data_IF_532974997772
#
_entry.id   IF_532974997772
#
_cell.length_a   1.000
_cell.length_b   1.000
_cell.length_c   1.000
_cell.angle_alpha   90.00
_cell.angle_beta   90.00
_cell.angle_gamma   90.00
#
_symmetry.space_group_name_H-M   'P 1'
#
loop_
_entity.id
_entity.type
_entity.pdbx_description
1 polymer ?
#
# COMPACT_ATOMS: atom_id res chain seq x y z
N UNK A 1 -61.36 38.96 -12.23
CA UNK A 1 -59.83 38.90 -12.79
C UNK A 1 -59.23 38.58 -11.58
N UNK A 2 -58.45 37.32 -11.35
CA UNK A 2 -57.74 36.83 -10.69
C UNK A 2 -57.18 35.78 -11.23
N UNK A 3 -55.07 35.68 -11.24
CA UNK A 3 -54.67 35.35 -11.77
C UNK A 3 -54.10 34.05 -10.90
N UNK A 4 -54.01 32.66 -11.73
CA UNK A 4 -52.96 31.92 -11.18
C UNK A 4 -51.56 32.56 -11.02
N UNK A 5 -50.87 31.78 -9.73
CA UNK A 5 -49.78 30.93 -9.69
C UNK A 5 -49.66 30.26 -8.94
N UNK A 6 -49.18 29.19 -9.24
CA UNK A 6 -49.11 27.90 -8.88
C UNK A 6 -47.07 27.72 -8.85
N UNK A 7 -47.19 28.06 -7.67
CA UNK A 7 -45.71 27.58 -7.45
C UNK A 7 -44.90 26.28 -7.66
N UNK A 8 -44.32 25.61 -8.70
CA UNK A 8 -44.13 24.17 -9.17
C UNK A 8 -42.78 24.14 -8.31
N UNK A 9 -42.73 23.54 -6.89
CA UNK A 9 -41.28 23.54 -6.26
C UNK A 9 -40.80 22.17 -7.05
N UNK A 10 -40.14 21.75 -8.38
CA UNK A 10 -38.89 20.79 -8.52
C UNK A 10 -37.94 21.17 -8.54
N UNK A 11 -37.51 20.20 -7.25
CA UNK A 11 -36.98 19.75 -6.56
C UNK A 11 -35.86 18.66 -7.73
N UNK A 12 -35.00 19.42 -8.02
CA UNK A 12 -33.70 18.63 -8.81
C UNK A 12 -32.86 17.95 -7.79
N UNK A 13 -33.40 16.03 -7.58
CA UNK A 13 -32.32 15.42 -6.74
C UNK A 13 -31.74 15.19 -8.06
N UNK A 14 -30.38 15.75 -8.46
CA UNK A 14 -29.52 15.67 -8.84
C UNK A 14 -28.55 14.46 -7.95
N UNK A 15 -28.37 13.73 -8.49
CA UNK A 15 -27.55 12.35 -8.26
C UNK A 15 -26.19 12.57 -8.26
N UNK A 16 -25.30 13.11 -6.87
CA UNK A 16 -24.26 13.41 -6.31
C UNK A 16 -23.80 11.80 -7.16
N UNK A 17 -23.17 11.96 -8.66
CA UNK A 17 -22.52 10.81 -8.86
C UNK A 17 -21.17 11.15 -8.02
N UNK A 18 -20.91 10.89 -6.58
CA UNK A 18 -19.87 10.17 -6.26
C UNK A 18 -18.59 9.44 -7.24
N UNK A 19 -17.56 10.06 -7.90
CA UNK A 19 -16.74 9.14 -8.66
C UNK A 19 -15.69 8.62 -7.43
N UNK A 20 -15.87 7.27 -6.99
CA UNK A 20 -14.97 6.74 -6.53
C UNK A 20 -13.42 7.01 -6.98
N UNK A 21 -13.13 8.21 -6.62
CA UNK A 21 -11.52 7.83 -6.93
C UNK A 21 -11.36 6.32 -6.63
N UNK A 22 -10.53 5.75 -7.71
CA UNK A 22 -9.69 4.55 -7.59
C UNK A 22 -8.69 4.84 -6.57
N UNK A 23 -9.03 4.14 -5.31
CA UNK A 23 -7.21 4.76 -4.63
C UNK A 23 -6.14 4.44 -5.02
N UNK A 24 -5.51 5.70 -4.79
CA UNK A 24 -3.82 5.21 -5.56
C UNK A 24 -3.26 3.93 -4.83
N UNK A 25 -2.74 3.05 -5.59
CA UNK A 25 -1.84 2.21 -4.80
C UNK A 25 -0.78 2.50 -4.53
N UNK A 26 -0.14 1.92 -3.56
CA UNK A 26 1.20 2.26 -2.68
C UNK A 26 2.20 2.40 -3.45
N UNK A 27 3.27 3.33 -3.62
CA UNK A 27 4.22 3.42 -3.91
C UNK A 27 5.52 3.68 -2.98
N UNK A 28 6.50 3.01 -3.57
CA UNK A 28 8.00 3.92 -2.72
C UNK A 28 9.02 3.86 -3.11
N UNK A 29 9.93 4.42 -3.59
CA UNK A 29 11.15 4.29 -4.20
C UNK A 29 12.54 4.94 -3.92
N UNK A 30 13.57 4.54 -3.69
CA UNK A 30 14.40 5.37 -3.81
C UNK A 30 15.55 5.41 -5.00
N UNK A 31 16.36 6.64 -4.84
CA UNK A 31 17.34 6.36 -6.06
C UNK A 31 19.08 6.95 -5.03
N UNK A 32 19.67 6.52 -5.66
CA UNK A 32 21.22 7.09 -5.53
C UNK A 32 21.31 7.04 -4.03
N UNK A 33 21.01 6.52 -3.19
CA UNK A 33 21.38 6.62 -1.39
C UNK A 33 22.63 5.87 -0.93
N UNK A 34 23.20 6.47 -0.43
CA UNK A 34 24.68 5.57 -0.27
C UNK A 34 24.43 4.48 0.82
N UNK A 35 24.95 3.65 1.13
CA UNK A 35 24.73 2.19 1.88
C UNK A 35 25.95 2.13 2.52
N UNK A 36 26.25 1.50 3.68
CA UNK A 36 27.59 1.02 4.26
C UNK A 36 28.63 0.57 3.52
N UNK A 37 28.53 -0.17 2.45
CA UNK A 37 29.64 -0.91 1.66
C UNK A 37 30.00 0.09 -0.09
N UNK A 38 29.76 1.33 0.39
CA UNK A 38 30.11 2.02 -0.62
C UNK A 38 29.31 1.99 -1.50
N UNK A 39 28.69 0.84 -1.92
CA UNK A 39 27.32 1.14 -3.28
C UNK A 39 26.18 1.82 -2.84
N UNK A 40 25.28 2.44 -4.29
CA UNK A 40 24.36 2.94 -4.42
C UNK A 40 22.86 2.09 -4.48
N UNK A 41 22.02 2.67 -3.57
CA UNK A 41 21.17 1.54 -3.06
C UNK A 41 20.06 2.14 -4.17
N UNK A 42 19.22 1.78 -5.03
CA UNK A 42 18.67 1.93 -6.31
C UNK A 42 17.49 0.89 -6.08
N UNK A 43 16.21 1.19 -6.09
CA UNK A 43 14.95 -0.08 -5.23
C UNK A 43 13.28 1.26 -5.85
N UNK A 44 12.70 0.12 -5.86
CA UNK A 44 11.25 0.52 -6.17
C UNK A 44 10.61 -0.11 -5.42
N UNK A 45 9.27 -0.25 -5.09
CA UNK A 45 8.41 -1.16 -4.07
C UNK A 45 6.98 -0.77 -4.39
N UNK A 46 6.41 -1.51 -5.58
CA UNK A 46 5.03 -1.10 -5.96
C UNK A 46 3.76 -1.85 -5.79
N UNK A 47 2.76 -1.34 -5.67
CA UNK A 47 1.75 -1.94 -4.69
C UNK A 47 0.72 -2.29 -6.36
N UNK A 48 0.71 -3.73 -7.50
CA UNK A 48 0.44 -3.80 -8.81
C UNK A 48 -1.28 -3.66 -8.69
N UNK A 49 -1.51 -5.01 -7.68
CA UNK A 49 -3.12 -5.05 -7.40
C UNK A 49 -3.42 -4.78 -5.97
N UNK A 50 -4.92 -4.62 -6.21
CA UNK A 50 -5.12 -4.58 -4.92
C UNK A 50 -6.42 -5.17 -4.09
N UNK A 51 -6.66 -6.02 -3.52
CA UNK A 51 -8.42 -6.71 -2.73
C UNK A 51 -8.39 -6.15 -1.62
N UNK A 52 -9.92 -6.86 -0.99
CA UNK A 52 -10.46 -6.11 0.09
C UNK A 52 -9.08 -6.07 1.34
N UNK A 53 -8.53 -7.67 1.31
CA UNK A 53 -7.48 -8.18 2.69
C UNK A 53 -6.52 -8.34 2.06
N UNK A 54 -6.24 -8.17 0.45
CA UNK A 54 -5.08 -8.42 0.02
C UNK A 54 -4.05 -7.32 -0.78
N UNK A 55 -3.05 -7.38 -0.59
CA UNK A 55 -2.31 -6.34 -1.81
C UNK A 55 -1.07 -7.78 -2.68
N UNK A 56 -1.22 -7.19 -3.73
CA UNK A 56 -0.14 -7.87 -4.77
C UNK A 56 1.25 -6.57 -5.12
N UNK A 57 2.26 -7.56 -4.51
CA UNK A 57 3.51 -6.29 -4.62
C UNK A 57 4.68 -6.70 -5.18
N UNK A 58 5.39 -5.68 -6.18
CA UNK A 58 6.23 -6.28 -7.21
C UNK A 58 8.00 -5.25 -6.51
N UNK A 59 8.84 -5.57 -6.38
CA UNK A 59 9.97 -4.98 -5.60
C UNK A 59 10.74 -5.10 -7.41
N UNK A 60 11.50 -3.93 -7.37
CA UNK A 60 12.63 -3.49 -8.55
C UNK A 60 13.69 -2.91 -8.44
N UNK A 61 14.74 -4.24 -8.02
CA UNK A 61 16.17 -3.78 -7.65
C UNK A 61 17.06 -3.73 -8.47
N UNK A 62 17.52 -2.28 -9.00
CA UNK A 62 18.60 -1.91 -9.77
C UNK A 62 19.78 -2.06 -9.13
N UNK A 63 20.34 -1.10 -7.93
CA UNK A 63 21.52 -1.81 -7.24
C UNK A 63 21.26 -1.71 -5.91
N UNK A 64 22.00 -2.47 -4.97
CA UNK A 64 22.71 -2.20 -3.46
C UNK A 64 23.04 -3.50 -2.73
N UNK A 65 23.28 -3.60 -1.06
CA UNK A 65 23.73 -4.47 -1.19
C UNK A 65 22.45 -5.25 -0.12
N UNK A 66 22.18 -6.42 0.24
CA UNK A 66 21.78 -7.33 0.44
C UNK A 66 21.08 -6.81 1.91
N UNK A 67 21.91 -6.42 2.63
CA UNK A 67 20.95 -6.21 4.47
C UNK A 67 20.13 -4.55 3.89
N UNK A 68 20.71 -3.69 3.19
CA UNK A 68 19.98 -2.41 2.43
C UNK A 68 18.88 -2.76 2.27
N UNK A 69 19.04 -3.75 1.13
CA UNK A 69 17.58 -4.41 0.12
C UNK A 69 16.86 -4.95 1.14
N UNK A 70 17.00 -5.73 1.72
CA UNK A 70 16.04 -6.35 2.68
C UNK A 70 15.47 -5.37 3.52
N UNK A 71 15.82 -4.18 4.44
CA UNK A 71 14.94 -3.24 5.44
C UNK A 71 14.96 -2.75 4.17
N UNK A 72 14.53 -2.08 3.32
CA UNK A 72 13.76 -1.16 1.99
C UNK A 72 12.50 -2.45 1.90
N UNK A 73 12.57 -3.61 1.34
CA UNK A 73 11.57 -4.28 1.19
C UNK A 73 10.79 -3.88 2.46
N UNK A 74 11.20 -4.53 3.80
CA UNK A 74 10.43 -4.62 4.63
C UNK A 74 9.95 -3.27 5.30
N UNK A 75 10.34 -1.92 4.94
CA UNK A 75 9.81 -0.85 5.26
C UNK A 75 8.76 -0.29 4.25
N UNK A 76 8.64 -0.80 2.58
CA UNK A 76 7.52 -0.81 1.72
C UNK A 76 6.36 -2.00 2.17
N UNK A 77 6.59 -2.76 3.05
CA UNK A 77 5.87 -3.65 3.47
C UNK A 77 4.99 -2.91 4.59
N UNK A 78 5.77 -2.45 5.27
CA UNK A 78 5.29 -1.44 6.35
C UNK A 78 4.45 -0.22 5.93
N UNK A 79 5.10 0.55 5.43
CA UNK A 79 4.07 1.63 4.16
C UNK A 79 3.23 1.21 3.85
N UNK A 80 3.10 0.08 2.95
CA UNK A 80 1.99 -0.52 2.36
C UNK A 80 0.40 -0.66 3.88
N UNK A 81 1.13 -1.42 4.90
CA UNK A 81 0.13 -1.91 5.14
C UNK A 81 -0.22 -0.73 6.66
N UNK A 82 0.51 0.45 6.59
CA UNK A 82 -0.03 1.09 6.98
C UNK A 82 -0.90 2.45 6.14
N UNK A 83 -0.65 2.66 5.05
CA UNK A 83 -1.23 3.39 4.20
C UNK A 83 -3.37 2.59 3.68
N UNK A 84 -2.74 1.29 4.01
CA UNK A 84 -3.76 0.35 4.32
C UNK A 84 -4.98 0.70 5.43
N UNK A 85 -4.45 1.31 6.65
CA UNK A 85 -4.93 1.02 7.53
C UNK A 85 -5.30 -0.33 8.37
N UNK A 86 -4.19 -1.11 8.29
CA UNK A 86 -3.84 -2.40 8.54
C UNK A 86 -3.16 -2.13 9.65
N UNK A 87 -2.99 -3.05 11.10
CA UNK A 87 -2.41 -3.68 11.83
C UNK A 87 -1.41 -4.83 12.06
N UNK A 88 -1.65 -5.67 10.88
CA UNK A 88 -1.28 -7.08 11.01
C UNK A 88 -0.52 -7.27 9.27
N UNK A 89 -0.03 -8.21 9.30
CA UNK A 89 0.73 -8.53 7.72
C UNK A 89 1.19 -9.80 7.75
N UNK A 90 1.39 -10.41 6.48
CA UNK A 90 1.57 -11.81 6.31
C UNK A 90 2.28 -11.44 5.00
N UNK A 91 3.53 -11.99 4.55
CA UNK A 91 3.73 -12.32 3.07
C UNK A 91 4.41 -13.57 2.70
N UNK A 92 3.52 -13.66 1.06
CA UNK A 92 3.89 -14.79 0.79
C UNK A 92 5.21 -14.40 -0.35
N UNK A 93 5.28 -15.17 -1.45
CA UNK A 93 6.06 -14.82 -2.38
C UNK A 93 5.40 -15.53 -3.54
N UNK A 94 5.11 -15.05 -4.78
CA UNK A 94 4.41 -15.62 -5.75
C UNK A 94 5.48 -17.06 -6.38
N UNK A 95 4.69 -17.93 -6.60
CA UNK A 95 5.45 -19.20 -6.72
C UNK A 95 6.22 -19.01 -8.46
N UNK A 96 7.15 -18.78 -8.65
CA UNK A 96 7.84 -18.65 -9.84
C UNK A 96 8.45 -17.26 -9.96
N UNK A 97 8.20 -16.58 -9.00
CA UNK A 97 8.55 -14.69 -8.95
C UNK A 97 9.39 -14.30 -8.16
N UNK A 98 10.53 -13.89 -8.79
CA UNK A 98 11.71 -13.45 -7.47
C UNK A 98 11.68 -12.83 -6.71
N UNK A 99 10.42 -11.95 -7.20
CA UNK A 99 10.28 -10.50 -6.77
C UNK A 99 9.11 -10.02 -6.44
N UNK A 100 8.14 -11.05 -6.58
CA UNK A 100 6.77 -10.46 -6.35
C UNK A 100 6.00 -11.11 -5.14
N UNK A 101 5.07 -10.42 -4.44
CA UNK A 101 4.76 -10.77 -3.03
C UNK A 101 3.25 -10.38 -3.01
N UNK A 102 2.83 -11.55 -2.74
CA UNK A 102 1.10 -11.02 -1.72
C UNK A 102 1.27 -10.34 -0.57
N UNK A 103 0.63 -9.37 -0.04
CA UNK A 103 0.83 -9.00 1.62
C UNK A 103 -0.81 -9.28 1.76
N UNK A 104 -0.93 -9.98 2.79
CA UNK A 104 -2.36 -10.27 3.12
C UNK A 104 -2.61 -9.43 4.25
N UNK A 105 -3.36 -9.12 5.02
CA UNK A 105 -3.80 -8.38 6.07
C UNK A 105 -5.00 -8.89 7.19
N UNK A 106 -4.60 -10.21 8.18
CA UNK A 106 -5.27 -10.51 9.06
C UNK A 106 -5.95 -9.85 9.76
N UNK A 107 -7.17 -9.78 10.52
CA UNK A 107 -8.15 -9.19 11.31
C UNK A 107 -7.23 -9.31 12.98
N UNK A 108 -6.81 -10.52 12.92
CA UNK A 108 -5.84 -11.05 14.42
C UNK A 108 -4.74 -10.83 14.08
N UNK A 109 -3.61 -10.78 15.05
CA UNK A 109 -2.38 -10.82 15.16
C UNK A 109 -1.77 -12.16 14.87
N UNK A 110 -0.94 -12.17 13.65
CA UNK A 110 -0.31 -13.63 13.34
C UNK A 110 0.67 -14.08 13.91
N UNK A 111 0.44 -15.62 14.41
CA UNK A 111 1.00 -16.58 14.87
C UNK A 111 2.79 -15.63 15.15
N UNK A 112 3.62 -16.35 15.96
CA UNK A 112 4.96 -15.63 16.09
C UNK A 112 5.70 -16.09 14.99
N UNK A 113 6.60 -15.51 14.23
CA UNK A 113 7.41 -15.21 13.06
C UNK A 113 6.48 -16.17 11.74
N UNK A 114 4.75 -15.74 11.99
CA UNK A 114 4.46 -16.33 10.43
C UNK A 114 3.96 -14.51 9.71
N UNK A 115 3.88 -13.64 10.48
CA UNK A 115 3.96 -11.96 10.24
C UNK A 115 4.20 -11.33 11.04
N UNK A 116 4.07 -9.96 10.52
CA UNK A 116 4.35 -8.19 11.15
C UNK A 116 3.43 -8.31 11.69
N UNK A 117 3.70 -6.98 12.92
CA UNK A 117 2.86 -5.93 13.61
C UNK A 117 3.30 -4.92 12.96
N UNK A 118 2.17 -3.48 12.99
CA UNK A 118 2.62 -2.52 12.54
C UNK A 118 3.73 -1.98 13.82
N UNK A 119 3.65 -2.46 15.15
CA UNK A 119 4.47 -2.30 16.51
C UNK A 119 5.87 -1.87 16.47
N UNK A 120 5.95 -3.72 15.42
CA UNK A 120 7.28 -4.37 14.62
C UNK A 120 7.82 -3.25 14.47
N UNK A 121 7.18 -2.70 12.95
CA UNK A 121 7.34 -1.50 12.29
C UNK A 121 7.63 -0.18 12.66
N UNK A 122 7.22 -0.02 14.10
CA UNK A 122 7.54 1.27 14.26
C UNK A 122 9.55 1.06 15.10
N UNK A 123 9.73 -0.11 15.48
CA UNK A 123 11.04 -0.13 15.90
C UNK A 123 12.28 -0.60 14.65
N UNK A 124 11.74 0.36 13.07
CA UNK A 124 12.42 -0.20 12.21
C UNK A 124 12.82 1.27 11.77
N UNK A 125 12.71 2.30 12.43
CA UNK A 125 12.28 3.53 12.50
C UNK A 125 13.73 4.08 12.59
N UNK A 126 14.99 4.13 11.77
CA UNK A 126 16.25 4.09 11.81
C UNK A 126 17.17 5.14 10.42
#
# INVERSE_FOLDING_TARGET
MHRIIALAFLILLTPLVTHAANPQLFHLAIADIPVENGKMLNMAFDEVAREADASTVQITRRSGGSVSSSMFVLRGMCGLARSRGKHYFVTEQVTGESNRYTVTFPETPPEPGTGFTIAQCELLRY
#
